data_IF_773532789949
#
_entry.id   IF_773532789949
#
_cell.length_a   1.000
_cell.length_b   1.000
_cell.length_c   1.000
_cell.angle_alpha   90.00
_cell.angle_beta   90.00
_cell.angle_gamma   90.00
#
_symmetry.space_group_name_H-M   'P 1'
#
loop_
_entity.id
_entity.type
_entity.pdbx_description
1 polymer ?
#
# COMPACT_ATOMS: atom_id res chain seq x y z
N UNK A 1 4.25 11.34 -9.83
CA UNK A 1 2.65 12.04 -9.75
C UNK A 1 2.14 11.36 -8.30
N UNK A 2 1.47 12.44 -7.64
CA UNK A 2 1.15 12.19 -6.63
C UNK A 2 -0.32 12.49 -6.58
N UNK A 3 -1.07 11.21 -6.19
CA UNK A 3 -2.42 10.81 -5.95
C UNK A 3 -2.91 10.82 -5.12
N UNK A 4 -4.40 11.95 -4.95
CA UNK A 4 -4.65 11.34 -3.04
C UNK A 4 -6.21 10.52 -3.04
N UNK A 5 -6.15 9.62 -1.93
CA UNK A 5 -7.43 9.21 -1.66
C UNK A 5 -7.48 7.99 -2.97
N UNK A 6 -6.79 7.22 -3.12
CA UNK A 6 -7.33 6.69 -4.38
C UNK A 6 -7.30 5.21 -3.64
N UNK A 7 -7.98 4.29 -4.21
CA UNK A 7 -8.01 2.83 -4.23
C UNK A 7 -6.83 2.01 -4.48
N UNK A 8 -5.91 1.10 -3.41
CA UNK A 8 -4.75 0.34 -4.29
C UNK A 8 -5.12 -1.05 -3.03
N UNK A 9 -5.43 -2.09 -4.41
CA UNK A 9 -5.82 -3.51 -3.40
C UNK A 9 -4.36 -4.28 -2.64
N UNK A 10 -4.59 -4.94 -1.96
CA UNK A 10 -3.73 -5.55 -1.40
C UNK A 10 -3.45 -6.79 -2.15
N UNK A 11 -2.26 -7.44 -2.43
CA UNK A 11 -2.00 -8.68 -3.26
C UNK A 11 -0.68 -9.27 -2.20
N UNK A 12 -0.04 -8.45 -1.49
CA UNK A 12 1.31 -9.27 -0.73
C UNK A 12 1.75 -8.32 0.06
N UNK A 13 1.78 -9.30 1.30
CA UNK A 13 2.54 -7.72 2.18
C UNK A 13 3.85 -8.04 2.98
N UNK A 14 4.53 -7.85 2.94
CA UNK A 14 6.16 -8.36 4.23
C UNK A 14 5.98 -7.46 5.21
N UNK A 15 5.51 -8.12 6.58
CA UNK A 15 5.29 -7.52 7.87
C UNK A 15 6.71 -7.40 8.67
N UNK A 16 7.48 -7.38 7.70
CA UNK A 16 9.26 -7.42 8.14
C UNK A 16 9.81 -6.05 7.51
N UNK A 17 9.22 -5.35 6.69
CA UNK A 17 9.57 -4.44 5.85
C UNK A 17 8.76 -3.37 4.88
N UNK A 18 8.76 -2.43 5.06
CA UNK A 18 8.28 -1.25 4.14
C UNK A 18 8.35 -1.28 3.10
N UNK A 19 9.04 -2.49 2.10
CA UNK A 19 8.94 -2.48 1.03
C UNK A 19 9.06 -4.03 -0.01
N UNK A 20 8.84 -3.90 -0.58
CA UNK A 20 8.38 -5.22 -1.59
C UNK A 20 6.66 -5.56 -1.44
N UNK A 21 6.04 -4.61 -0.96
CA UNK A 21 4.63 -4.65 -1.11
C UNK A 21 4.18 -5.08 -2.33
N UNK A 22 3.03 -6.32 -2.61
CA UNK A 22 2.43 -5.95 -4.07
C UNK A 22 1.12 -5.61 -4.03
N UNK A 23 0.60 -4.75 -4.47
CA UNK A 23 -0.91 -4.14 -5.03
C UNK A 23 -1.05 -3.78 -6.45
N UNK A 24 -2.43 -3.94 -6.24
CA UNK A 24 -2.85 -3.29 -7.66
C UNK A 24 -3.76 -1.78 -7.58
N UNK A 25 -3.01 -0.72 -8.61
CA UNK A 25 -3.92 0.37 -8.94
C UNK A 25 -4.29 0.39 -9.79
N UNK A 26 -5.55 0.94 -10.66
CA UNK A 26 -6.38 0.98 -12.08
C UNK A 26 -5.43 -0.34 -12.47
N UNK A 27 -6.01 -1.60 -12.32
CA UNK A 27 -5.61 -2.79 -12.98
C UNK A 27 -3.88 -2.82 -13.19
N UNK A 28 -3.24 -2.00 -12.74
CA UNK A 28 -1.72 -2.32 -12.51
C UNK A 28 -1.46 -2.81 -11.88
N UNK A 29 -0.56 -3.90 -11.74
CA UNK A 29 0.44 -4.42 -10.63
C UNK A 29 1.99 -3.45 -10.21
N UNK A 30 1.61 -3.52 -9.09
CA UNK A 30 2.82 -2.56 -8.81
C UNK A 30 3.93 -3.81 -8.11
N UNK A 31 4.62 -4.52 -8.11
CA UNK A 31 5.40 -5.31 -7.21
C UNK A 31 6.47 -4.78 -6.44
N UNK A 32 6.70 -3.27 -6.84
CA UNK A 32 7.51 -3.12 -5.56
C UNK A 32 7.34 -1.41 -5.31
N UNK A 33 6.44 -1.72 -3.81
CA UNK A 33 5.70 -0.75 -3.15
C UNK A 33 6.57 -0.40 -1.91
N UNK A 34 6.56 1.13 -1.31
CA UNK A 34 7.14 1.07 -0.32
C UNK A 34 5.87 2.08 0.51
N UNK A 35 5.96 1.57 1.89
CA UNK A 35 5.62 2.04 2.97
C UNK A 35 5.96 3.17 3.19
N UNK A 36 5.74 4.64 3.06
CA UNK A 36 5.85 5.60 3.52
C UNK A 36 5.36 6.36 4.68
N UNK A 37 4.46 5.67 5.07
CA UNK A 37 3.74 6.20 6.47
C UNK A 37 3.75 5.68 7.45
N UNK A 38 4.56 6.66 8.18
CA UNK A 38 4.90 5.72 9.80
C UNK A 38 4.03 5.73 10.38
N UNK A 39 3.03 6.42 10.39
CA UNK A 39 1.58 5.81 11.87
C UNK A 39 0.83 4.63 11.33
N UNK A 40 0.84 4.30 9.53
CA UNK A 40 0.50 3.16 9.01
C UNK A 40 1.31 1.88 9.44
N UNK A 41 2.72 1.91 9.46
CA UNK A 41 3.49 1.40 9.34
C UNK A 41 4.01 0.68 10.66
N UNK A 42 3.66 1.62 11.67
CA UNK A 42 3.55 1.34 13.42
C UNK A 42 2.17 0.74 13.61
N UNK A 43 1.14 0.75 12.76
CA UNK A 43 -0.05 -0.10 13.27
C UNK A 43 -0.22 -1.58 12.76
N UNK A 44 1.07 -1.41 11.40
CA UNK A 44 0.99 -2.98 10.72
C UNK A 44 2.09 -3.53 11.93
N UNK A 45 2.71 -3.42 11.91
CA UNK A 45 3.61 -4.00 13.57
C UNK A 45 3.20 -4.28 14.37
N UNK A 46 2.28 -3.74 15.22
CA UNK A 46 1.60 -3.24 16.91
C UNK A 46 0.42 -4.89 16.13
N UNK A 47 0.08 -5.12 15.42
CA UNK A 47 -0.95 -6.01 14.92
C UNK A 47 -1.94 -5.67 14.59
N UNK A 48 -2.65 -4.22 14.37
CA UNK A 48 -3.88 -3.71 14.06
C UNK A 48 -4.51 -3.86 12.96
N UNK A 49 -4.13 -4.25 12.40
CA UNK A 49 -4.62 -4.50 10.89
C UNK A 49 -4.47 -6.05 10.73
N UNK A 50 -5.68 -6.83 10.06
CA UNK A 50 -5.46 -8.18 9.58
C UNK A 50 -6.14 -8.17 8.16
N UNK A 51 -4.96 -8.14 7.68
CA UNK A 51 -5.21 -8.45 6.18
C UNK A 51 -5.66 -9.74 5.56
N UNK A 52 -6.24 -9.57 4.79
CA UNK A 52 -6.90 -10.52 4.22
C UNK A 52 -6.69 -10.50 2.65
N UNK A 53 -7.28 -11.69 1.88
CA UNK A 53 -7.44 -11.43 0.23
C UNK A 53 -8.49 -10.28 0.01
N UNK A 54 -8.00 -9.50 -0.88
CA UNK A 54 -9.08 -8.63 -1.19
C UNK A 54 -9.22 -7.23 -0.31
N UNK A 55 -8.04 -6.44 0.67
CA UNK A 55 -8.05 -5.73 1.62
C UNK A 55 -8.09 -4.43 0.52
N UNK A 56 -8.36 -3.47 0.60
CA UNK A 56 -8.04 -2.35 -0.49
C UNK A 56 -7.51 -1.16 1.14
N UNK A 57 -6.75 -0.26 0.37
CA UNK A 57 -6.41 1.07 1.17
C UNK A 57 -6.86 1.65 0.19
N UNK A 58 -7.45 2.81 0.98
CA UNK A 58 -7.80 4.79 0.70
C UNK A 58 -7.10 4.88 0.80
N UNK A 59 -5.43 5.73 0.12
CA UNK A 59 -4.54 6.16 0.21
C UNK A 59 -3.90 7.48 -0.76
N UNK A 60 -3.18 8.27 -0.26
CA UNK A 60 -2.22 9.22 -0.46
C UNK A 60 -0.95 8.50 -1.20
N UNK A 61 -0.86 8.28 -2.65
CA UNK A 61 0.26 7.53 -3.28
C UNK A 61 1.31 8.53 -4.30
N UNK A 62 2.31 7.90 -4.28
CA UNK A 62 3.10 8.68 -5.25
C UNK A 62 3.72 7.54 -6.54
N UNK A 63 3.09 7.78 -7.38
CA UNK A 63 3.24 6.96 -8.65
C UNK A 63 4.90 7.04 -8.96
N UNK A 64 5.38 5.72 -9.73
CA UNK A 64 7.06 5.79 -9.91
C UNK A 64 6.59 6.46 -11.50
N UNK A 65 8.19 7.64 -11.35
CA UNK A 65 8.04 7.93 -13.01
C UNK A 65 9.07 7.04 -14.13
N UNK A 66 9.84 5.94 -13.01
CA UNK A 66 10.83 5.22 -14.08
C UNK A 66 9.85 3.69 -12.91
N UNK A 67 10.57 2.57 -13.83
CA UNK A 67 10.28 1.50 -13.67
C UNK A 67 10.89 0.96 -12.55
N UNK A 68 12.04 1.33 -12.18
CA UNK A 68 13.18 0.90 -10.84
C UNK A 68 12.71 1.40 -9.84
N UNK A 69 11.76 2.74 -9.74
CA UNK A 69 11.34 3.57 -8.96
C UNK A 69 9.88 2.73 -7.58
N UNK A 70 9.89 2.97 -6.78
CA UNK A 70 8.68 1.94 -5.96
C UNK A 70 7.53 3.18 -6.11
N UNK A 71 6.27 2.11 -6.09
CA UNK A 71 5.57 3.27 -5.55
C UNK A 71 5.53 3.58 -4.48
N UNK A 72 5.27 4.72 -4.43
CA UNK A 72 5.30 4.83 -2.32
C UNK A 72 3.90 5.44 -1.91
N UNK A 73 3.22 4.29 -0.47
CA UNK A 73 1.93 4.95 0.29
C UNK A 73 2.32 5.93 1.28
N UNK A 74 2.39 6.93 0.63
CA UNK A 74 2.24 8.15 1.32
C UNK A 74 1.62 8.14 3.09
N UNK A 75 0.20 8.51 3.00
CA UNK A 75 -0.82 8.17 3.81
C UNK A 75 -2.01 7.40 3.32
N UNK A 76 -2.43 6.47 4.28
CA UNK A 76 -3.16 5.38 4.66
C UNK A 76 -4.61 6.19 4.80
N UNK A 77 -5.57 6.48 4.69
CA UNK A 77 -6.57 7.27 5.29
C UNK A 77 -7.52 6.24 5.56
N UNK A 78 -8.01 4.93 5.30
CA UNK A 78 -8.57 4.06 5.46
C UNK A 78 -8.29 2.82 4.39
N UNK A 79 -8.86 1.48 5.44
CA UNK A 79 -8.57 -0.02 5.67
C UNK A 79 -9.91 -0.44 5.27
N UNK A 80 -9.87 -1.20 3.71
CA UNK A 80 -11.07 -2.09 3.88
C UNK A 80 -10.98 -3.31 3.93
N UNK A 81 -11.57 -3.59 4.78
CA UNK A 81 -11.39 -5.47 4.73
C UNK A 81 -12.14 -5.91 3.56
N UNK A 82 -11.52 -7.11 3.22
CA UNK A 82 -11.98 -8.23 1.68
C UNK A 82 -12.62 -9.34 2.44
N UNK A 83 -13.30 -9.37 1.67
CA UNK A 83 -14.47 -10.46 2.36
C UNK A 83 -13.61 -11.59 2.37
#
# INVERSE_FOLDING_TARGET
>A
MIKEKVRVKIIAIDFNSRKGWKLYHNEDLYGNTEIADDRFWNDVQEGYYKFSKGTTLIADIKCPWKIEEPLKILKVHEVIYGD
#
